data_IF_275065965926
#
_entry.id   IF_275065965926
#
_cell.length_a   1.000
_cell.length_b   1.000
_cell.length_c   1.000
_cell.angle_alpha   90.00
_cell.angle_beta   90.00
_cell.angle_gamma   90.00
#
_symmetry.space_group_name_H-M   'P 1'
#
loop_
_entity.id
_entity.type
_entity.pdbx_description
1 polymer ?
#
# COMPACT_ATOMS: atom_id res chain seq x y z
N UNK A 1 -35.93 -14.15 -13.98
CA UNK A 1 -36.50 -15.67 -13.95
C UNK A 1 -37.37 -15.94 -13.72
N UNK A 2 -38.40 -16.58 -14.15
CA UNK A 2 -39.48 -16.93 -13.53
C UNK A 2 -39.66 -18.01 -13.30
N UNK A 3 -39.77 -18.15 -11.63
CA UNK A 3 -39.91 -19.85 -11.20
C UNK A 3 -40.75 -20.45 -11.65
N UNK A 4 -40.94 -20.95 -12.59
CA UNK A 4 -41.35 -22.07 -13.07
C UNK A 4 -41.83 -23.30 -12.02
N UNK A 5 -42.61 -22.68 -11.45
CA UNK A 5 -43.53 -23.48 -10.45
C UNK A 5 -44.12 -24.94 -11.69
N UNK A 6 -43.42 -25.47 -12.15
CA UNK A 6 -44.11 -26.73 -12.50
C UNK A 6 -44.38 -27.49 -11.29
N UNK A 7 -45.13 -27.54 -10.55
CA UNK A 7 -45.68 -28.82 -9.84
C UNK A 7 -45.69 -30.24 -10.39
N UNK A 8 -45.05 -30.66 -10.67
CA UNK A 8 -44.27 -32.00 -11.10
C UNK A 8 -45.56 -32.67 -10.10
N UNK A 9 -47.21 -32.72 -10.49
CA UNK A 9 -48.22 -33.57 -9.92
C UNK A 9 -47.45 -34.85 -10.32
N UNK A 10 -46.69 -35.46 -9.51
CA UNK A 10 -46.26 -36.72 -9.37
C UNK A 10 -47.42 -37.50 -8.87
N UNK A 11 -48.19 -37.52 -9.96
CA UNK A 11 -49.40 -38.29 -9.64
C UNK A 11 -49.24 -39.51 -8.36
N UNK A 12 -49.88 -39.11 -7.26
CA UNK A 12 -49.26 -40.14 -5.94
C UNK A 12 -50.43 -41.52 -6.84
N UNK A 13 -49.76 -42.63 -6.08
CA UNK A 13 -50.17 -43.87 -6.64
C UNK A 13 -51.76 -44.15 -5.38
N UNK A 14 -52.28 -44.86 -6.32
CA UNK A 14 -53.94 -44.77 -5.47
C UNK A 14 -53.83 -45.52 -4.20
N UNK A 15 -54.89 -44.81 -2.88
CA UNK A 15 -54.62 -46.12 -2.03
C UNK A 15 -54.81 -47.33 -2.00
N UNK A 16 -53.52 -48.10 -1.19
CA UNK A 16 -54.10 -49.55 -1.12
C UNK A 16 -55.22 -50.45 -0.68
N UNK A 17 -55.89 -49.13 0.48
CA UNK A 17 -57.23 -49.68 1.67
C UNK A 17 -58.20 -50.33 0.25
N UNK A 18 -58.63 -49.76 -0.35
CA UNK A 18 -59.75 -50.46 -1.18
C UNK A 18 -59.37 -51.96 -1.53
N UNK A 19 -58.31 -52.01 -2.27
CA UNK A 19 -58.15 -53.87 -1.89
C UNK A 19 -57.86 -54.58 -1.24
N UNK A 20 -57.11 -54.13 0.37
CA UNK A 20 -56.60 -54.19 1.16
C UNK A 20 -58.33 -54.60 2.04
N UNK A 21 -59.56 -53.66 1.87
CA UNK A 21 -60.89 -54.54 2.30
C UNK A 21 -61.36 -55.25 1.67
N UNK A 22 -60.89 -55.16 0.34
CA UNK A 22 -61.61 -56.18 -0.58
C UNK A 22 -61.39 -57.25 -0.28
N UNK A 23 -59.95 -57.71 -0.18
CA UNK A 23 -59.40 -59.10 0.01
C UNK A 23 -59.57 -59.71 1.98
N UNK A 24 -59.94 -58.68 2.34
CA UNK A 24 -60.53 -58.52 4.04
C UNK A 24 -62.12 -59.57 4.22
N UNK A 25 -62.73 -58.81 3.24
CA UNK A 25 -64.27 -59.46 2.65
C UNK A 25 -64.49 -60.35 2.21
N UNK A 26 -63.16 -60.92 1.90
CA UNK A 26 -63.10 -62.50 1.18
C UNK A 26 -63.23 -63.35 2.20
N UNK A 27 -62.97 -63.00 3.47
CA UNK A 27 -62.66 -64.04 4.50
C UNK A 27 -64.11 -63.92 5.41
N UNK A 28 -65.28 -62.79 4.87
CA UNK A 28 -66.38 -63.10 5.46
C UNK A 28 -67.20 -64.20 4.90
N UNK A 29 -68.28 -64.60 6.56
CA UNK A 29 -69.28 -65.70 6.17
C UNK A 29 -70.07 -65.50 4.77
N UNK A 30 -70.05 -64.19 3.95
CA UNK A 30 -71.06 -64.68 2.91
C UNK A 30 -70.08 -64.77 1.66
N UNK A 31 -69.26 -65.53 1.82
CA UNK A 31 -68.27 -66.44 0.66
C UNK A 31 -68.11 -67.85 1.18
N UNK A 32 -68.69 -68.25 2.06
CA UNK A 32 -68.71 -69.89 3.08
C UNK A 32 -69.15 -70.62 1.74
N UNK A 33 -70.12 -70.39 0.91
CA UNK A 33 -70.79 -71.22 -0.24
C UNK A 33 -70.36 -71.25 -1.81
N UNK A 34 -69.21 -70.39 -1.86
CA UNK A 34 -68.82 -70.25 -2.76
C UNK A 34 -67.36 -71.30 -3.30
N UNK A 35 -67.34 -71.08 -4.33
CA UNK A 35 -66.40 -72.61 -5.24
C UNK A 35 -64.82 -71.81 -4.93
N UNK A 36 -64.29 -72.89 -4.20
CA UNK A 36 -62.72 -71.99 -3.84
C UNK A 36 -62.22 -71.89 -4.60
N UNK A 37 -62.15 -72.55 -6.31
CA UNK A 37 -61.63 -71.90 -7.78
C UNK A 37 -61.93 -70.33 -7.50
N UNK A 38 -62.93 -69.88 -7.47
CA UNK A 38 -63.52 -68.41 -7.55
C UNK A 38 -62.71 -67.78 -7.00
N UNK A 39 -62.95 -68.12 -5.47
CA UNK A 39 -62.29 -66.92 -4.50
C UNK A 39 -60.22 -66.93 -4.82
N UNK A 40 -60.16 -67.71 -5.09
CA UNK A 40 -58.25 -68.08 -5.63
C UNK A 40 -58.22 -66.75 -7.02
N UNK A 41 -59.29 -67.38 -7.68
CA UNK A 41 -58.56 -66.05 -8.55
C UNK A 41 -59.40 -65.01 -8.23
N UNK A 42 -60.47 -64.59 -7.18
CA UNK A 42 -60.16 -63.17 -7.06
C UNK A 42 -59.50 -62.78 -6.16
N UNK A 43 -58.47 -63.25 -5.16
CA UNK A 43 -57.77 -62.89 -4.36
C UNK A 43 -56.36 -62.71 -5.36
N UNK A 44 -56.41 -63.78 -6.17
CA UNK A 44 -54.77 -63.73 -7.17
C UNK A 44 -54.84 -62.18 -7.97
N UNK A 45 -56.42 -61.77 -8.14
CA UNK A 45 -56.50 -60.86 -8.94
C UNK A 45 -56.39 -59.81 -7.47
N UNK A 46 -56.88 -59.66 -6.41
CA UNK A 46 -56.43 -58.60 -5.73
C UNK A 46 -55.10 -58.35 -5.49
N UNK A 47 -54.28 -59.56 -5.35
CA UNK A 47 -52.92 -59.16 -5.19
C UNK A 47 -52.00 -58.50 -6.12
N UNK A 48 -52.41 -59.09 -7.23
CA UNK A 48 -51.92 -58.67 -8.61
C UNK A 48 -51.88 -56.82 -8.45
N UNK A 49 -53.55 -56.03 -8.33
CA UNK A 49 -53.44 -55.08 -7.96
C UNK A 49 -52.34 -54.66 -6.93
N UNK A 50 -52.34 -54.74 -5.89
CA UNK A 50 -51.50 -54.52 -4.62
C UNK A 50 -50.11 -54.58 -5.19
N UNK A 51 -49.93 -55.28 -5.68
CA UNK A 51 -48.57 -55.45 -6.21
C UNK A 51 -48.32 -54.31 -7.28
N UNK A 52 -49.29 -54.45 -7.92
CA UNK A 52 -49.23 -53.15 -9.06
C UNK A 52 -48.87 -51.67 -8.38
N UNK A 53 -49.90 -51.60 -7.36
CA UNK A 53 -49.80 -50.05 -6.81
C UNK A 53 -48.52 -50.18 -5.34
N UNK A 54 -47.90 -50.67 -4.99
CA UNK A 54 -46.62 -51.20 -4.89
C UNK A 54 -45.37 -50.77 -5.71
N UNK A 55 -45.65 -51.02 -6.78
CA UNK A 55 -44.67 -50.61 -8.25
C UNK A 55 -44.85 -49.41 -8.20
N UNK A 56 -45.96 -49.31 -8.37
CA UNK A 56 -46.52 -47.45 -8.72
C UNK A 56 -45.65 -46.21 -7.40
N UNK A 57 -45.72 -46.69 -6.21
CA UNK A 57 -45.38 -45.76 -5.08
C UNK A 57 -43.95 -46.35 -4.71
N UNK A 58 -42.96 -47.29 -5.40
CA UNK A 58 -42.07 -47.32 -5.15
C UNK A 58 -41.33 -46.09 -6.51
N UNK A 59 -41.65 -46.78 -7.69
CA UNK A 59 -41.43 -45.87 -8.45
C UNK A 59 -41.70 -44.67 -8.44
N UNK A 60 -42.81 -43.53 -8.24
CA UNK A 60 -43.23 -41.98 -7.32
C UNK A 60 -41.88 -41.75 -6.38
N UNK A 61 -41.77 -42.89 -5.39
CA UNK A 61 -40.66 -42.63 -4.37
C UNK A 61 -39.17 -42.06 -5.28
N UNK A 62 -39.03 -43.41 -6.14
CA UNK A 62 -37.66 -42.68 -7.22
C UNK A 62 -37.39 -41.46 -7.72
N UNK A 63 -38.64 -41.14 -8.71
CA UNK A 63 -38.64 -40.12 -9.34
C UNK A 63 -38.58 -38.46 -8.26
N UNK A 64 -39.19 -38.66 -6.49
CA UNK A 64 -39.14 -37.52 -6.43
C UNK A 64 -37.71 -37.66 -5.15
N UNK A 65 -37.23 -38.66 -5.15
CA UNK A 65 -35.58 -38.51 -4.87
C UNK A 65 -34.87 -37.92 -5.93
N UNK A 66 -35.23 -38.01 -7.29
CA UNK A 66 -34.17 -37.85 -8.30
C UNK A 66 -34.58 -36.52 -8.76
N UNK A 67 -35.57 -36.01 -8.50
CA UNK A 67 -36.11 -34.27 -8.67
C UNK A 67 -35.67 -33.61 -7.16
N UNK A 68 -35.32 -34.03 -6.29
CA UNK A 68 -34.85 -33.39 -5.62
C UNK A 68 -33.03 -33.68 -5.19
N UNK A 69 -32.81 -34.72 -5.99
CA UNK A 69 -31.24 -34.80 -5.82
C UNK A 69 -30.86 -33.89 -7.01
N UNK A 70 -31.49 -33.59 -8.25
CA UNK A 70 -30.96 -32.70 -9.86
C UNK A 70 -31.48 -31.40 -8.89
N UNK A 71 -32.28 -30.94 -8.32
CA UNK A 71 -32.25 -29.37 -7.54
C UNK A 71 -31.03 -29.12 -6.86
N UNK A 72 -30.98 -30.14 -5.67
CA UNK A 72 -29.42 -30.09 -4.93
C UNK A 72 -28.22 -29.87 -5.75
N UNK A 73 -28.12 -30.49 -6.48
CA UNK A 73 -27.60 -30.55 -7.88
C UNK A 73 -26.67 -28.75 -8.15
N UNK A 74 -28.36 -28.45 -8.75
CA UNK A 74 -28.44 -27.47 -9.60
C UNK A 74 -28.04 -26.31 -8.41
N UNK A 75 -28.60 -26.94 -7.48
CA UNK A 75 -28.18 -25.60 -5.99
C UNK A 75 -27.00 -25.26 -6.02
N UNK A 76 -25.76 -26.58 -5.46
CA UNK A 76 -24.51 -26.96 -5.31
C UNK A 76 -23.42 -26.45 -6.21
N UNK A 77 -24.05 -26.36 -7.44
CA UNK A 77 -23.26 -25.67 -8.77
C UNK A 77 -23.31 -24.17 -8.81
N UNK A 78 -24.58 -23.62 -8.54
CA UNK A 78 -24.85 -22.18 -8.41
C UNK A 78 -23.97 -22.02 -6.93
N UNK A 79 -24.05 -21.79 -6.31
CA UNK A 79 -23.31 -22.15 -4.69
C UNK A 79 -21.62 -22.23 -5.07
N UNK A 80 -21.38 -23.18 -6.07
CA UNK A 80 -19.94 -23.29 -6.41
C UNK A 80 -19.21 -21.48 -7.16
N UNK A 81 -20.25 -21.52 -8.22
CA UNK A 81 -20.16 -20.14 -8.41
C UNK A 81 -20.19 -18.98 -8.27
N UNK A 82 -20.92 -18.88 -7.16
CA UNK A 82 -21.23 -17.90 -6.08
C UNK A 82 -19.82 -17.68 -4.81
N UNK A 83 -19.00 -18.61 -5.15
CA UNK A 83 -18.19 -18.63 -3.91
C UNK A 83 -16.85 -18.35 -5.39
N UNK A 84 -16.70 -18.86 -6.10
CA UNK A 84 -15.82 -18.18 -7.08
C UNK A 84 -16.12 -16.85 -7.28
N UNK A 85 -17.07 -16.22 -7.74
CA UNK A 85 -17.10 -14.58 -7.52
C UNK A 85 -16.74 -13.77 -6.53
N UNK A 86 -17.06 -14.77 -5.08
CA UNK A 86 -16.42 -13.58 -4.01
C UNK A 86 -15.11 -14.18 -3.89
N UNK A 87 -14.35 -15.06 -3.93
CA UNK A 87 -13.33 -15.21 -4.22
C UNK A 87 -12.72 -13.74 -5.10
N UNK A 88 -12.42 -13.81 -5.93
CA UNK A 88 -12.27 -12.87 -7.17
C UNK A 88 -12.22 -11.70 -6.94
N UNK A 89 -13.98 -11.01 -6.17
CA UNK A 89 -13.84 -9.85 -5.45
C UNK A 89 -12.81 -9.58 -4.63
N UNK A 90 -12.50 -10.42 -3.69
CA UNK A 90 -11.85 -10.33 -2.64
C UNK A 90 -10.46 -10.26 -3.12
N UNK A 91 -10.03 -11.10 -4.26
CA UNK A 91 -8.66 -10.92 -4.51
C UNK A 91 -8.46 -9.51 -5.47
N UNK A 92 -10.00 -9.06 -5.61
CA UNK A 92 -9.53 -7.72 -6.34
C UNK A 92 -9.67 -6.30 -5.30
N UNK A 93 -10.39 -6.56 -4.37
CA UNK A 93 -10.33 -5.27 -3.64
C UNK A 93 -8.94 -5.52 -2.48
N UNK A 94 -8.26 -6.60 -2.42
CA UNK A 94 -6.64 -6.52 -1.90
C UNK A 94 -5.89 -5.70 -3.29
N UNK A 95 -5.71 -6.47 -4.19
CA UNK A 95 -5.41 -5.15 -5.39
C UNK A 95 -5.31 -3.90 -5.15
N UNK A 96 -6.60 -3.37 -5.30
CA UNK A 96 -7.05 -2.29 -5.09
C UNK A 96 -6.09 -1.69 -3.98
N UNK A 97 -6.53 -2.06 -2.62
CA UNK A 97 -5.91 -1.75 -1.58
C UNK A 97 -4.66 -1.39 -1.71
N UNK A 98 -3.64 -2.82 -1.75
CA UNK A 98 -2.34 -2.30 -2.37
C UNK A 98 -2.01 -1.24 -3.46
N UNK A 99 -2.75 -1.06 -4.58
CA UNK A 99 -2.39 -0.38 -5.25
C UNK A 99 -2.39 1.55 -4.77
N UNK A 100 -3.63 1.43 -3.73
CA UNK A 100 -3.83 2.72 -3.34
C UNK A 100 -3.25 2.69 -1.78
N UNK A 101 -2.24 2.04 -1.50
CA UNK A 101 -1.38 2.36 -0.52
C UNK A 101 -0.06 2.31 -1.09
N UNK A 102 -0.15 2.91 -2.30
CA UNK A 102 1.23 3.04 -3.28
C UNK A 102 0.98 5.00 -2.68
N UNK A 103 2.07 4.72 -1.52
CA UNK A 103 2.29 6.38 -0.94
C UNK A 103 3.81 6.71 -2.17
N UNK A 104 3.78 7.89 -3.15
CA UNK A 104 5.10 7.97 -3.38
C UNK A 104 5.55 9.36 -2.81
N UNK A 105 6.81 9.22 -2.85
CA UNK A 105 8.02 10.34 -1.54
C UNK A 105 7.42 11.66 -2.08
N UNK A 106 6.98 12.11 -3.13
CA UNK A 106 6.34 13.15 -3.54
C UNK A 106 5.60 14.30 -2.66
N UNK A 107 4.48 13.18 -2.10
CA UNK A 107 3.70 14.22 -0.69
C UNK A 107 4.09 14.41 0.66
N UNK A 108 5.32 13.88 0.59
CA UNK A 108 6.38 14.47 2.03
C UNK A 108 7.17 15.27 1.81
N UNK A 109 7.27 15.83 0.40
CA UNK A 109 8.15 16.95 0.22
C UNK A 109 7.61 17.78 0.12
N UNK A 110 8.48 18.86 1.11
CA UNK A 110 8.00 20.60 1.18
C UNK A 110 8.20 21.26 0.10
N UNK A 111 7.15 21.20 -0.28
CA UNK A 111 6.75 22.49 -1.60
C UNK A 111 6.76 24.07 -1.77
N UNK A 112 6.61 24.81 -2.14
CA UNK A 112 6.42 26.00 -2.15
C UNK A 112 4.89 25.90 -2.05
N UNK A 113 4.58 27.08 -1.48
CA UNK A 113 2.80 27.84 -1.84
C UNK A 113 2.11 27.47 -3.50
N UNK A 114 1.45 27.37 -3.91
CA UNK A 114 0.34 27.52 -5.23
C UNK A 114 0.72 28.99 -5.50
N UNK A 115 0.44 30.15 -4.32
CA UNK A 115 0.90 31.58 -4.75
C UNK A 115 2.63 31.92 -4.56
N UNK A 116 3.29 31.27 -3.62
CA UNK A 116 4.71 31.28 -4.58
C UNK A 116 4.77 30.19 -5.57
N UNK A 117 4.53 29.42 -6.03
CA UNK A 117 4.74 29.13 -7.12
C UNK A 117 4.29 29.71 -8.27
N UNK A 118 3.29 30.56 -8.13
CA UNK A 118 2.60 31.61 -8.90
C UNK A 118 2.84 32.95 -9.55
N UNK A 119 4.16 33.47 -8.08
CA UNK A 119 4.78 34.50 -8.22
C UNK A 119 6.78 34.19 -9.25
N UNK A 120 6.92 33.03 -8.23
CA UNK A 120 8.56 32.86 -8.96
C UNK A 120 8.63 31.83 -9.99
N UNK A 121 8.43 30.58 -9.85
CA UNK A 121 8.40 29.64 -10.91
C UNK A 121 8.48 30.60 -13.28
N UNK A 122 8.81 30.57 -13.79
CA UNK A 122 8.55 30.30 -15.46
C UNK A 122 7.03 30.62 -16.14
N UNK A 123 7.16 31.61 -16.80
CA UNK A 123 6.02 31.58 -17.55
C UNK A 123 5.53 30.47 -18.37
N UNK A 124 6.54 29.49 -18.73
CA UNK A 124 6.41 28.37 -19.20
C UNK A 124 5.24 27.10 -18.58
N UNK A 125 5.78 27.70 -17.37
CA UNK A 125 4.88 26.90 -15.97
C UNK A 125 3.78 26.71 -15.72
N UNK A 126 3.29 28.12 -15.64
CA UNK A 126 1.95 28.75 -15.20
C UNK A 126 1.09 28.79 -16.13
N UNK A 127 1.10 28.26 -17.80
CA UNK A 127 -0.27 28.17 -18.65
C UNK A 127 -1.31 28.18 -17.99
N UNK A 128 -2.16 28.73 -18.39
CA UNK A 128 -3.81 28.44 -18.10
C UNK A 128 -4.11 27.11 -17.82
N UNK A 129 -4.09 26.29 -19.36
CA UNK A 129 -4.21 24.67 -19.34
C UNK A 129 -3.37 24.09 -18.54
N UNK A 130 -2.40 24.82 -17.65
CA UNK A 130 -1.58 23.83 -16.67
C UNK A 130 -2.18 24.09 -15.46
N UNK A 131 -2.55 25.25 -15.16
CA UNK A 131 -3.60 25.86 -14.35
C UNK A 131 -4.40 24.99 -13.82
N UNK A 132 -5.12 24.74 -14.76
CA UNK A 132 -6.40 23.97 -15.15
C UNK A 132 -6.52 22.58 -14.90
N UNK A 133 -5.15 21.63 -14.78
CA UNK A 133 -5.13 20.44 -14.85
C UNK A 133 -4.33 20.35 -13.60
N UNK A 134 -5.09 19.53 -12.68
CA UNK A 134 -3.97 19.33 -10.89
C UNK A 134 -2.50 18.67 -11.34
N UNK A 135 -2.61 17.31 -11.81
CA UNK A 135 -1.58 16.81 -12.28
C UNK A 135 -1.07 17.65 -13.23
N UNK A 136 -0.52 17.95 -13.96
CA UNK A 136 0.17 19.14 -14.49
C UNK A 136 0.65 19.90 -13.78
N UNK A 137 0.03 20.59 -13.00
CA UNK A 137 -0.09 21.28 -12.25
C UNK A 137 1.32 21.08 -10.90
N UNK A 138 0.98 19.67 -10.61
CA UNK A 138 1.56 19.22 -9.50
C UNK A 138 3.20 18.79 -9.94
N UNK A 139 3.03 17.99 -11.08
CA UNK A 139 4.45 17.83 -12.18
C UNK A 139 5.49 19.26 -12.16
N UNK A 140 4.71 20.67 -12.43
CA UNK A 140 5.40 21.59 -13.00
C UNK A 140 5.96 22.32 -11.82
N UNK A 141 5.03 22.07 -10.27
CA UNK A 141 5.71 22.37 -9.18
C UNK A 141 7.27 21.62 -8.86
N UNK A 142 6.63 20.37 -9.11
CA UNK A 142 8.29 19.60 -8.56
C UNK A 142 8.83 19.84 -9.55
N UNK A 143 8.68 19.87 -11.08
CA UNK A 143 10.37 20.28 -11.76
C UNK A 143 10.65 21.79 -11.16
N UNK A 144 10.18 22.76 -10.91
CA UNK A 144 10.14 23.75 -10.38
C UNK A 144 11.27 23.60 -9.25
N UNK A 145 10.45 23.25 -7.98
CA UNK A 145 11.18 22.75 -6.77
C UNK A 145 12.76 22.30 -7.15
N UNK A 146 12.78 20.93 -8.02
CA UNK A 146 13.92 20.17 -8.49
C UNK A 146 15.50 21.29 -8.79
N UNK A 147 14.61 22.55 -9.61
CA UNK A 147 15.59 23.32 -10.18
C UNK A 147 15.88 24.21 -9.30
N UNK A 148 15.09 24.95 -8.25
CA UNK A 148 15.65 25.63 -7.27
C UNK A 148 16.27 25.09 -6.32
N UNK A 149 16.18 23.82 -6.17
CA UNK A 149 17.16 23.39 -4.86
C UNK A 149 18.61 23.06 -5.72
N UNK A 150 18.66 22.62 -6.90
CA UNK A 150 19.55 22.68 -7.69
C UNK A 150 20.37 23.70 -7.59
N UNK A 151 19.81 24.82 -7.72
CA UNK A 151 20.16 26.48 -7.84
C UNK A 151 21.28 26.79 -6.55
N UNK A 152 20.35 26.31 -5.37
CA UNK A 152 20.34 26.89 -3.73
C UNK A 152 21.92 25.62 -3.64
N UNK A 153 21.66 24.97 -3.88
CA UNK A 153 22.72 23.66 -3.35
C UNK A 153 23.97 24.50 -4.54
N UNK A 154 24.15 24.69 -5.36
CA UNK A 154 25.31 25.27 -5.99
C UNK A 154 25.61 26.41 -5.63
N UNK A 155 24.89 27.39 -4.97
CA UNK A 155 24.88 28.39 -4.45
C UNK A 155 25.92 27.93 -2.88
N UNK A 156 25.26 27.11 -2.34
CA UNK A 156 25.62 26.89 -0.98
C UNK A 156 27.25 26.24 -1.51
N UNK A 157 27.51 25.68 -2.52
CA UNK A 157 28.75 24.93 -2.87
C UNK A 157 29.63 26.28 -3.02
N UNK A 158 29.74 27.00 -3.63
CA UNK A 158 30.08 28.17 -3.77
C UNK A 158 30.64 29.52 -2.71
N UNK A 159 29.23 29.58 -1.84
CA UNK A 159 29.68 30.50 -0.95
C UNK A 159 30.56 29.34 0.29
N UNK A 160 30.58 28.13 0.43
CA UNK A 160 31.48 27.53 1.45
C UNK A 160 32.79 27.21 0.13
N UNK A 161 33.10 27.27 -0.51
CA UNK A 161 34.62 27.69 -1.11
C UNK A 161 35.00 28.99 -1.07
N UNK A 162 34.68 30.12 -1.25
CA UNK A 162 34.77 31.44 -0.81
C UNK A 162 34.87 31.44 0.21
N UNK A 163 34.08 30.91 1.27
CA UNK A 163 34.44 30.81 2.82
C UNK A 163 35.83 30.24 3.21
N UNK A 164 36.19 29.16 2.65
CA UNK A 164 37.45 28.43 2.71
C UNK A 164 38.38 28.84 2.28
N UNK A 165 38.68 29.55 0.98
CA UNK A 165 39.89 30.51 0.34
C UNK A 165 39.79 31.62 1.00
N UNK A 166 38.87 32.51 2.21
CA UNK A 166 38.91 33.68 2.90
C UNK A 166 39.29 33.16 4.02
N UNK A 167 39.36 31.96 4.40
CA UNK A 167 39.79 31.81 5.54
C UNK A 167 41.29 31.01 5.81
N UNK A 168 41.39 30.33 4.31
CA UNK A 168 42.91 30.30 4.15
C UNK A 168 43.74 31.77 3.93
N UNK A 169 43.19 32.38 3.28
CA UNK A 169 44.01 34.16 3.07
C UNK A 169 43.95 34.95 5.14
N UNK A 170 42.86 34.38 5.83
CA UNK A 170 42.93 35.09 6.89
C UNK A 170 44.52 34.41 7.31
N UNK A 171 44.37 33.01 7.52
CA UNK A 171 45.72 32.27 8.19
C UNK A 171 46.63 32.80 7.51
N UNK A 172 47.18 33.00 6.26
CA UNK A 172 48.13 33.10 6.03
C UNK A 172 48.32 34.99 6.06
N UNK A 173 47.51 35.64 6.53
CA UNK A 173 47.44 37.04 6.58
C UNK A 173 48.22 37.01 8.33
N UNK A 174 47.21 36.56 8.99
CA UNK A 174 48.36 36.16 10.73
C UNK A 174 49.52 35.32 10.53
N UNK A 175 49.62 34.42 10.12
CA UNK A 175 50.96 34.21 9.84
C UNK A 175 51.96 34.95 9.57
N UNK A 176 51.82 35.93 8.33
CA UNK A 176 52.51 36.97 7.85
C UNK A 176 52.82 38.19 9.74
N UNK A 177 51.75 38.67 10.00
CA UNK A 177 51.54 39.89 11.12
C UNK A 177 52.40 39.19 11.98
N UNK A 178 52.43 37.93 12.65
CA UNK A 178 53.08 36.88 13.55
C UNK A 178 54.57 37.44 13.05
N UNK A 179 54.88 36.83 11.86
CA UNK A 179 56.72 37.33 11.40
C UNK A 179 56.36 38.59 11.44
N UNK A 180 55.91 39.80 10.62
CA UNK A 180 56.49 41.09 11.32
C UNK A 180 56.65 41.51 12.73
N UNK A 181 55.46 40.83 13.59
CA UNK A 181 55.76 41.53 14.60
C UNK A 181 57.07 40.74 15.40
N UNK A 182 57.41 39.32 14.99
CA UNK A 182 58.52 38.94 15.64
C UNK A 182 59.94 39.57 15.24
N UNK A 183 59.70 40.13 13.93
CA UNK A 183 60.54 40.91 13.31
C UNK A 183 60.91 42.21 13.89
N UNK A 184 59.83 42.94 14.10
CA UNK A 184 60.12 44.39 14.97
C UNK A 184 60.12 43.77 16.53
N UNK A 185 60.06 43.14 17.27
CA UNK A 185 60.36 42.67 18.24
C UNK A 185 62.26 42.49 18.59
N UNK A 186 62.44 41.82 17.27
CA UNK A 186 64.21 41.53 17.14
C UNK A 186 64.85 43.14 16.96
N UNK A 187 64.67 43.89 15.92
CA UNK A 187 64.53 45.51 15.73
C UNK A 187 64.55 46.30 17.02
N UNK A 188 63.44 46.26 17.67
CA UNK A 188 63.49 46.77 19.04
C UNK A 188 64.97 46.27 19.84
N UNK A 189 65.12 45.48 19.70
CA UNK A 189 65.91 44.68 21.14
C UNK A 189 67.24 44.90 20.53
N UNK A 190 67.49 44.57 18.72
CA UNK A 190 68.84 45.08 18.41
C UNK A 190 69.03 46.79 18.76
N UNK A 191 68.01 47.59 18.64
CA UNK A 191 67.96 49.13 18.77
C UNK A 191 68.13 49.61 20.14
N UNK A 192 67.66 48.77 20.95
CA UNK A 192 68.06 49.02 22.46
C UNK A 192 69.34 48.58 22.69
N UNK A 193 69.94 47.34 22.56
CA UNK A 193 71.46 46.83 22.54
C UNK A 193 72.31 48.18 22.18
N UNK A 194 72.47 48.43 20.84
CA UNK A 194 73.01 49.70 20.13
C UNK A 194 72.90 50.88 20.93
N UNK A 195 71.53 51.46 21.49
CA UNK A 195 71.45 52.56 22.53
C UNK A 195 72.23 52.31 23.18
N UNK A 196 72.39 51.36 24.45
CA UNK A 196 73.10 51.48 25.65
C UNK A 196 74.60 51.08 24.99
N UNK A 197 75.06 50.81 24.23
CA UNK A 197 76.50 50.84 23.65
C UNK A 197 76.78 51.62 23.19
N UNK A 198 75.96 52.99 22.68
CA UNK A 198 76.13 54.47 22.26
C UNK A 198 76.25 55.49 23.55
N UNK A 199 75.45 54.49 24.38
CA UNK A 199 74.99 55.55 26.12
C UNK A 199 76.74 55.08 26.79
N UNK A 200 77.08 54.12 26.41
CA UNK A 200 78.17 53.42 27.33
C UNK A 200 79.48 54.38 26.66
N UNK A 201 79.51 54.27 25.40
CA UNK A 201 80.60 55.54 24.21
C UNK A 201 80.23 56.76 24.70
N UNK A 202 79.70 57.25 25.06
CA UNK A 202 79.11 58.47 25.38
C UNK A 202 79.64 58.91 26.73
N UNK A 203 79.28 57.71 28.13
CA UNK A 203 79.84 57.99 28.85
C UNK A 203 81.60 57.97 28.96
N UNK A 204 82.70 57.12 27.88
CA UNK A 204 83.75 56.94 27.71
C UNK A 204 84.60 58.56 27.08
N UNK A 205 84.16 59.21 26.85
CA UNK A 205 84.38 60.18 26.12
C UNK A 205 84.32 61.30 27.28
N UNK A 206 83.58 61.25 28.65
CA UNK A 206 83.70 62.12 29.74
C UNK A 206 84.82 61.38 30.64
N UNK A 207 85.77 61.02 30.78
CA UNK A 207 86.87 61.15 31.53
C UNK A 207 88.26 62.11 31.20
N UNK A 208 88.51 63.22 31.58
CA UNK A 208 89.89 63.99 31.16
C UNK A 208 91.05 63.15 31.44
N UNK A 209 91.80 63.13 30.19
CA UNK A 209 93.16 62.77 29.79
C UNK A 209 94.19 63.84 30.77
N UNK A 210 94.92 63.60 31.91
CA UNK A 210 95.74 63.65 32.54
C UNK A 210 96.90 64.61 32.49
N UNK A 211 97.21 65.19 33.84
CA UNK A 211 98.56 65.34 34.74
C UNK A 211 99.59 65.90 33.91
N UNK A 212 100.87 66.37 34.95
CA UNK A 212 100.97 66.87 36.61
C UNK A 212 101.82 68.31 36.33
N UNK A 213 102.37 68.89 37.20
CA UNK A 213 103.42 69.52 37.93
C UNK A 213 103.42 70.60 38.17
N UNK A 214 104.36 71.46 39.36
CA UNK A 214 104.70 71.34 40.69
C UNK A 214 104.14 72.83 41.31
N UNK A 215 103.94 73.03 42.92
CA UNK A 215 104.37 74.04 43.06
C UNK A 215 103.58 73.72 44.71
#
# INVERSE_FOLDING_TARGET
MAVDDSSTDVVLPPLPDVAIDKLRDLVSAQYLDWDPAAIHIRAGALFAHLKAVNRAANGATRARKQVTADARHEMDQTYLGLQNLLYEKRHLEREIEKCRQFASIYQDIPLYSIEEFTQLAPEEARTEGVLADEHQLMLNRLSFELVERQRLDQKQKDILKEKEELLKESKAKLATMESVKTQVDTLIKTATEVQKKVADLVQSTDTPANTPVPG
#
